data_IF_815353257844
#
_entry.id   IF_815353257844
#
_cell.length_a   1.000
_cell.length_b   1.000
_cell.length_c   1.000
_cell.angle_alpha   90.00
_cell.angle_beta   90.00
_cell.angle_gamma   90.00
#
_symmetry.space_group_name_H-M   'P 1'
#
loop_
_entity.id
_entity.type
_entity.pdbx_description
1 polymer ?
#
# COMPACT_ATOMS: atom_id res chain seq x y z
N UNK A 1 -0.96 21.07 -6.72
CA UNK A 1 -2.44 20.17 -6.59
C UNK A 1 -2.49 19.28 -7.34
N UNK A 2 -2.41 17.95 -6.99
CA UNK A 2 -2.32 16.70 -7.65
C UNK A 2 -2.52 16.29 -8.72
N UNK A 3 -1.96 16.19 -9.62
CA UNK A 3 -2.26 16.11 -11.49
C UNK A 3 -3.47 14.94 -11.38
N UNK A 4 -3.72 13.75 -10.82
CA UNK A 4 -4.10 12.56 -10.86
C UNK A 4 -6.00 13.25 -10.22
N UNK A 5 -5.75 13.79 -9.06
CA UNK A 5 -7.22 14.25 -8.90
C UNK A 5 -7.64 15.59 -9.58
N UNK A 6 -6.96 16.26 -10.23
CA UNK A 6 -7.02 17.12 -10.84
C UNK A 6 -7.80 17.09 -12.18
N UNK A 7 -7.25 15.72 -12.80
CA UNK A 7 -8.13 15.00 -14.06
C UNK A 7 -9.29 14.54 -14.03
N UNK A 8 -10.41 14.72 -12.45
CA UNK A 8 -11.32 14.04 -12.32
C UNK A 8 -12.40 15.03 -12.66
N UNK A 9 -13.46 14.71 -12.93
CA UNK A 9 -14.72 16.04 -13.48
C UNK A 9 -14.71 16.34 -11.99
N UNK A 10 -15.15 15.82 -11.49
CA UNK A 10 -15.63 16.81 -9.58
C UNK A 10 -14.20 16.74 -8.72
N UNK A 11 -13.14 17.27 -9.00
CA UNK A 11 -11.86 17.12 -8.34
C UNK A 11 -12.10 18.25 -7.38
N UNK A 12 -11.91 17.97 -6.14
CA UNK A 12 -12.49 19.14 -5.72
C UNK A 12 -11.78 20.58 -5.66
N UNK A 13 -12.60 21.74 -5.03
CA UNK A 13 -11.64 22.83 -5.04
C UNK A 13 -10.38 22.87 -5.00
N UNK A 14 -10.81 22.52 -3.27
CA UNK A 14 -9.67 22.53 -2.12
C UNK A 14 -9.05 21.16 -1.68
N UNK A 15 -8.09 21.13 -1.17
CA UNK A 15 -7.35 19.99 -0.92
C UNK A 15 -6.60 20.28 0.62
N UNK A 16 -6.96 19.87 1.86
CA UNK A 16 -6.29 20.19 2.91
C UNK A 16 -5.41 18.90 3.04
N UNK A 17 -4.27 19.22 3.00
CA UNK A 17 -2.70 18.61 3.67
C UNK A 17 -1.75 19.24 5.03
N UNK A 18 -1.25 18.14 5.79
CA UNK A 18 -0.25 17.93 6.29
C UNK A 18 0.94 17.05 6.26
N UNK A 19 2.48 17.70 5.84
CA UNK A 19 3.32 17.08 5.61
C UNK A 19 4.19 17.90 4.46
N UNK A 20 4.73 16.78 4.23
CA UNK A 20 5.16 17.31 2.32
C UNK A 20 4.72 17.46 1.02
N UNK A 21 4.37 18.20 0.57
CA UNK A 21 3.17 18.39 -0.37
C UNK A 21 4.43 18.14 -1.99
N UNK A 22 5.68 18.35 -1.84
CA UNK A 22 6.53 18.37 -3.12
C UNK A 22 6.15 16.43 -3.66
N UNK A 23 5.65 15.60 -3.07
CA UNK A 23 5.96 14.20 -2.54
C UNK A 23 4.80 13.83 -4.42
N UNK A 24 3.56 14.47 -4.18
CA UNK A 24 2.74 14.15 -5.14
C UNK A 24 2.72 14.23 -6.37
N UNK A 25 3.87 14.85 -6.65
CA UNK A 25 4.83 15.19 -8.21
C UNK A 25 5.73 13.74 -8.44
N UNK A 26 5.90 13.10 -7.50
CA UNK A 26 6.86 11.79 -8.06
C UNK A 26 5.52 10.98 -8.53
N UNK A 27 6.28 9.90 -9.08
CA UNK A 27 5.12 8.33 -9.49
C UNK A 27 4.98 7.82 -8.47
N UNK A 28 3.77 7.31 -8.62
CA UNK A 28 2.98 6.66 -6.76
C UNK A 28 2.55 5.75 -7.31
N UNK A 29 2.11 4.80 -6.48
CA UNK A 29 1.26 3.69 -6.62
C UNK A 29 0.32 3.44 -5.56
N UNK A 30 -0.73 2.71 -5.87
CA UNK A 30 -1.94 2.89 -4.42
C UNK A 30 -1.59 1.56 -4.12
N UNK A 31 -1.77 1.27 -2.63
CA UNK A 31 -1.91 -0.11 -2.69
C UNK A 31 -2.96 -0.21 -1.65
N UNK A 32 -3.82 -0.93 -1.41
CA UNK A 32 -4.97 -0.88 -0.59
C UNK A 32 -5.33 -2.63 -0.06
N UNK A 33 -6.16 -2.93 0.51
CA UNK A 33 -6.83 -4.00 1.00
C UNK A 33 -7.51 -4.08 2.10
N UNK A 34 -7.99 -5.77 2.70
CA UNK A 34 -8.81 -5.79 3.67
C UNK A 34 -8.25 -5.05 5.02
N UNK A 35 -9.18 -4.64 5.91
CA UNK A 35 -9.12 -4.53 7.53
C UNK A 35 -8.26 -5.52 8.71
N UNK A 36 -8.69 -6.76 7.79
CA UNK A 36 -8.03 -7.73 8.49
C UNK A 36 -7.10 -9.10 7.75
N UNK A 37 -6.29 -8.82 7.82
CA UNK A 37 -5.56 -9.30 7.01
C UNK A 37 -4.61 -10.48 7.60
N UNK A 38 -3.97 -11.24 6.62
CA UNK A 38 -3.85 -12.43 6.54
C UNK A 38 -2.18 -12.53 7.11
N UNK A 39 -1.05 -13.48 7.65
CA UNK A 39 0.36 -13.32 7.97
C UNK A 39 1.11 -13.28 6.20
N UNK A 40 0.02 -13.62 5.17
CA UNK A 40 0.47 -13.53 3.81
C UNK A 40 0.24 -11.85 3.38
N UNK A 41 -1.07 -11.95 3.68
CA UNK A 41 -0.74 -10.29 3.23
C UNK A 41 -0.42 -9.35 3.81
N UNK A 42 0.06 -9.46 4.94
CA UNK A 42 1.25 -8.81 5.88
C UNK A 42 2.51 -8.49 5.03
N UNK A 43 3.00 -9.82 5.00
CA UNK A 43 4.15 -10.06 4.40
C UNK A 43 4.56 -9.62 2.89
N UNK A 44 2.82 -9.74 1.70
CA UNK A 44 3.30 -9.15 0.53
C UNK A 44 3.53 -7.53 1.05
N UNK A 45 2.28 -7.10 1.49
CA UNK A 45 2.72 -5.77 1.49
C UNK A 45 3.95 -4.65 2.12
N UNK A 46 4.32 -5.41 3.07
CA UNK A 46 5.32 -5.01 3.72
C UNK A 46 6.33 -5.12 2.50
N UNK A 47 6.66 -6.25 1.92
CA UNK A 47 7.57 -6.54 0.81
C UNK A 47 7.51 -5.59 0.02
N UNK A 48 6.36 -5.53 -0.83
CA UNK A 48 6.00 -4.61 -1.87
C UNK A 48 6.28 -3.06 -1.47
N UNK A 49 5.55 -2.14 -0.74
CA UNK A 49 5.55 -1.11 -0.11
C UNK A 49 7.28 -0.85 0.40
N UNK A 50 7.56 -1.44 1.12
CA UNK A 50 9.51 -1.29 1.25
C UNK A 50 10.16 -1.12 0.01
N UNK A 51 10.15 -1.98 -0.91
CA UNK A 51 10.89 -1.70 -2.24
C UNK A 51 10.28 -0.77 -2.76
N UNK A 52 9.02 -0.39 -3.29
CA UNK A 52 8.49 0.55 -4.01
C UNK A 52 9.12 1.84 -3.41
N UNK A 53 9.24 2.16 -2.26
CA UNK A 53 9.48 3.03 -1.33
C UNK A 53 10.97 3.42 -1.41
N UNK A 54 11.72 2.53 -1.49
CA UNK A 54 13.65 2.07 -1.52
C UNK A 54 13.82 3.08 -2.75
N UNK A 55 12.73 2.50 -4.04
CA UNK A 55 12.91 2.87 -5.15
C UNK A 55 12.67 4.04 -5.55
N UNK A 56 11.95 4.97 -4.97
CA UNK A 56 11.69 6.11 -5.07
C UNK A 56 10.16 6.46 -5.43
N UNK A 57 9.43 5.69 -5.40
CA UNK A 57 7.97 5.45 -5.56
C UNK A 57 7.39 5.58 -4.56
N UNK A 58 6.02 6.69 -4.45
CA UNK A 58 5.51 6.90 -3.63
C UNK A 58 4.51 5.88 -3.32
N UNK A 59 4.37 5.18 -1.95
CA UNK A 59 2.73 4.58 -1.62
C UNK A 59 2.02 5.22 -1.17
N UNK A 60 0.47 5.29 -2.18
CA UNK A 60 -0.61 5.85 -1.61
C UNK A 60 -1.67 4.82 -1.12
N UNK A 61 -2.11 5.21 0.16
CA UNK A 61 -3.04 4.48 0.62
C UNK A 61 -4.15 5.36 1.80
N UNK A 62 -4.87 4.72 2.57
CA UNK A 62 -5.79 4.97 2.94
C UNK A 62 -6.19 4.97 4.49
N UNK A 63 -4.94 5.00 5.24
CA UNK A 63 -4.62 5.24 6.68
C UNK A 63 -5.84 4.18 7.49
N UNK A 64 -6.29 3.25 6.83
CA UNK A 64 -6.86 2.27 7.40
C UNK A 64 -6.36 0.93 8.05
N UNK A 65 -7.22 0.12 9.11
CA UNK A 65 -6.36 -1.12 9.29
C UNK A 65 -5.98 -1.99 8.49
N UNK A 66 -5.07 -2.72 8.83
CA UNK A 66 -4.68 -3.90 8.21
C UNK A 66 -4.07 -3.14 7.19
N UNK A 67 -3.77 -3.57 5.55
CA UNK A 67 -3.09 -3.67 4.53
C UNK A 67 -2.76 -1.99 4.48
N UNK A 68 -3.56 -1.12 4.62
CA UNK A 68 -3.30 0.47 4.34
C UNK A 68 -2.04 0.36 5.74
N UNK A 69 -2.24 0.21 6.95
CA UNK A 69 -1.43 0.55 7.90
C UNK A 69 -0.34 -0.25 7.79
N UNK A 70 -0.49 -1.35 7.61
CA UNK A 70 1.11 -2.12 6.96
C UNK A 70 1.82 -1.16 5.51
N UNK A 71 1.37 -0.91 4.57
CA UNK A 71 1.78 -0.41 3.65
C UNK A 71 2.78 0.87 3.79
N UNK A 72 2.13 1.90 4.92
CA UNK A 72 2.43 3.12 5.16
C UNK A 72 3.63 2.54 6.17
N UNK A 73 3.24 1.41 7.19
CA UNK A 73 4.53 1.50 8.23
C UNK A 73 6.31 1.16 7.01
N UNK A 74 5.73 0.30 6.51
CA UNK A 74 6.87 -0.04 5.40
C UNK A 74 7.68 1.21 4.62
N UNK A 75 7.13 2.02 4.86
CA UNK A 75 7.55 3.15 3.70
C UNK A 75 8.85 3.50 4.93
N UNK A 76 8.23 3.41 6.34
CA UNK A 76 8.88 4.60 7.01
C UNK A 76 10.49 4.45 6.81
N UNK A 77 11.19 5.44 6.99
CA UNK A 77 12.81 5.19 7.05
C UNK A 77 13.65 4.67 5.22
N UNK A 78 12.44 4.58 4.68
CA UNK A 78 13.37 4.34 3.37
C UNK A 78 12.76 4.87 2.03
N UNK A 79 11.52 5.68 2.10
CA UNK A 79 11.08 6.25 1.48
C UNK A 79 9.57 7.33 2.07
N UNK A 80 8.70 7.43 0.87
CA UNK A 80 7.64 8.16 1.21
C UNK A 80 6.39 7.73 1.10
N UNK A 81 5.43 8.39 1.48
CA UNK A 81 4.12 7.49 1.46
C UNK A 81 2.89 8.59 1.75
N UNK A 82 2.05 9.12 0.75
CA UNK A 82 0.85 9.73 1.33
C UNK A 82 -0.43 8.38 1.75
N UNK A 83 -0.83 9.47 2.73
CA UNK A 83 -2.11 8.99 3.56
C UNK A 83 -3.55 10.03 3.18
N UNK A 84 -4.47 9.46 2.57
CA UNK A 84 -5.47 10.17 1.89
C UNK A 84 -6.61 10.01 3.56
N UNK A 85 -7.21 10.85 4.14
CA UNK A 85 -8.31 10.45 4.90
C UNK A 85 -9.42 10.77 4.62
N UNK A 86 -10.54 9.46 5.01
CA UNK A 86 -12.09 9.97 4.98
C UNK A 86 -12.65 11.06 5.82
N UNK A 87 -11.93 12.19 6.41
CA UNK A 87 -12.57 12.98 7.54
C UNK A 87 -11.46 14.15 7.37
N UNK A 88 -11.70 15.22 7.83
CA UNK A 88 -11.33 16.28 8.34
C UNK A 88 -9.44 15.93 8.63
N UNK A 89 -8.63 16.74 8.88
CA UNK A 89 -7.37 16.51 9.50
C UNK A 89 -7.57 16.66 11.04
N UNK A 90 -8.36 17.88 11.63
CA UNK A 90 -8.79 17.23 12.93
C UNK A 90 -8.88 16.11 13.61
N UNK A 91 -9.23 15.36 13.04
CA UNK A 91 -9.33 13.45 13.21
C UNK A 91 -8.41 12.87 13.12
N UNK A 92 -8.65 11.56 13.62
CA UNK A 92 -7.67 10.34 13.41
C UNK A 92 -8.27 9.10 13.22
N UNK A 93 -8.83 8.57 12.05
CA UNK A 93 -9.76 7.44 12.15
C UNK A 93 -8.83 6.16 11.43
N UNK A 94 -8.51 5.18 11.79
CA UNK A 94 -8.52 4.77 13.09
C UNK A 94 -8.01 5.10 14.14
N UNK A 95 -8.58 5.46 15.24
CA UNK A 95 -7.29 5.82 16.35
C UNK A 95 -5.99 5.32 16.90
N UNK A 96 -6.51 3.88 16.64
CA UNK A 96 -5.09 3.01 16.88
C UNK A 96 -3.71 3.64 15.83
N UNK A 97 -4.05 4.30 14.64
CA UNK A 97 -2.85 4.94 13.34
C UNK A 97 -2.83 6.24 14.34
N UNK A 98 -3.02 6.96 15.20
CA UNK A 98 -2.67 8.04 15.49
C UNK A 98 -1.04 8.22 15.12
N UNK A 99 -0.84 7.06 16.00
CA UNK A 99 1.29 7.17 16.21
C UNK A 99 1.62 7.05 14.60
N UNK A 100 0.89 6.17 13.76
CA UNK A 100 1.43 5.94 12.50
C UNK A 100 1.12 7.64 11.28
N UNK A 101 0.47 8.00 11.65
CA UNK A 101 0.01 8.88 11.25
C UNK A 101 1.03 10.31 11.92
N UNK A 102 1.58 11.02 12.66
CA UNK A 102 2.36 11.44 13.03
C UNK A 102 4.19 10.82 12.53
N UNK A 103 4.16 9.88 12.48
CA UNK A 103 5.31 8.64 12.06
C UNK A 103 5.88 8.95 10.05
N UNK A 104 4.33 9.12 9.40
CA UNK A 104 4.62 9.49 8.14
C UNK A 104 4.71 10.88 7.96
N UNK A 105 4.19 11.97 8.72
CA UNK A 105 4.22 13.08 8.35
C UNK A 105 6.08 13.66 8.60
N UNK A 106 6.73 13.04 9.93
CA UNK A 106 8.06 13.52 10.51
C UNK A 106 8.90 12.83 9.78
N UNK A 107 8.40 11.57 8.68
CA UNK A 107 9.37 11.12 8.15
C UNK A 107 9.34 11.41 6.50
N UNK A 108 8.87 12.74 6.16
CA UNK A 108 8.63 13.67 4.91
C UNK A 108 7.45 13.25 4.30
N UNK A 109 6.57 11.99 4.75
CA UNK A 109 5.31 12.02 4.03
C UNK A 109 4.11 13.03 3.99
N UNK A 110 3.02 12.22 3.38
CA UNK A 110 1.73 13.41 3.23
C UNK A 110 0.59 13.11 3.56
N UNK A 111 -0.35 13.55 4.39
CA UNK A 111 -1.78 13.04 4.57
C UNK A 111 -2.35 14.31 3.67
N UNK A 112 -3.19 13.91 3.11
CA UNK A 112 -4.33 14.10 2.29
C UNK A 112 -5.93 14.25 2.83
N UNK A 113 -6.33 15.61 2.85
CA UNK A 113 -7.74 15.15 2.94
C UNK A 113 -8.61 16.37 1.63
N UNK A 114 -9.98 15.91 1.75
CA UNK A 114 -10.88 16.59 0.66
C UNK A 114 -11.88 17.33 1.86
N UNK A 115 -12.00 17.07 3.25
CA UNK A 115 -12.85 17.29 3.66
C UNK A 115 -12.11 18.93 5.32
N UNK A 116 -13.06 19.84 5.08
CA UNK A 116 -12.67 20.66 6.24
C UNK A 116 -12.51 19.94 7.48
N UNK A 117 -11.42 20.46 8.46
CA UNK A 117 -10.78 20.00 9.25
C UNK A 117 -11.74 19.82 10.66
N UNK A 118 -12.81 20.15 10.82
CA UNK A 118 -13.79 19.92 11.96
C UNK A 118 -14.58 18.68 11.44
N UNK A 119 -14.56 17.87 9.72
CA UNK A 119 -15.37 17.26 9.46
C UNK A 119 -15.44 15.87 10.12
N UNK A 120 -16.00 14.54 10.89
CA UNK A 120 -15.94 13.86 11.34
C UNK A 120 -16.07 12.76 10.97
N UNK A 121 -15.25 11.69 10.35
CA UNK A 121 -14.96 10.21 10.36
C UNK A 121 -16.74 9.77 10.27
N UNK A 122 -17.34 9.73 9.08
CA UNK A 122 -18.37 8.73 8.82
C UNK A 122 -18.35 7.74 8.11
N UNK A 123 -18.98 6.23 8.46
CA UNK A 123 -18.84 5.01 7.08
C UNK A 123 -18.77 5.41 5.76
N UNK A 124 -19.73 6.74 5.25
CA UNK A 124 -19.79 6.50 3.72
C UNK A 124 -18.71 7.54 3.41
N UNK A 125 -18.01 7.90 3.62
CA UNK A 125 -16.80 9.08 4.08
C UNK A 125 -15.64 8.14 3.47
N UNK A 126 -15.80 7.24 3.57
CA UNK A 126 -14.22 6.27 3.32
C UNK A 126 -14.46 5.67 2.06
N UNK A 127 -15.34 5.26 1.47
CA UNK A 127 -15.76 4.99 -0.09
C UNK A 127 -16.02 6.08 -0.56
N UNK A 128 -16.30 7.35 -0.36
CA UNK A 128 -16.30 8.32 -1.15
C UNK A 128 -14.52 9.28 -1.41
N UNK A 129 -13.26 8.47 -0.23
CA UNK A 129 -12.61 9.09 -0.26
C UNK A 129 -11.72 7.61 -1.12
N UNK A 130 -12.18 6.59 -1.13
CA UNK A 130 -11.12 6.02 -2.26
C UNK A 130 -11.15 6.08 -3.35
N UNK A 131 -11.74 6.54 -4.14
CA UNK A 131 -11.59 7.40 -5.69
C UNK A 131 -10.16 8.35 -5.33
N UNK A 132 -9.90 9.28 -4.47
CA UNK A 132 -8.68 10.12 -4.42
C UNK A 132 -7.53 9.05 -4.26
N UNK A 133 -7.62 8.07 -3.37
CA UNK A 133 -6.55 7.12 -3.39
C UNK A 133 -5.90 6.28 -4.86
N UNK A 134 -7.27 5.84 -5.94
CA UNK A 134 -7.67 5.28 -7.29
C UNK A 134 -6.73 6.57 -7.86
N UNK A 135 -7.12 7.98 -7.79
CA UNK A 135 -6.33 9.44 -8.51
C UNK A 135 -5.57 9.18 -8.67
N UNK A 136 -4.38 9.23 -7.49
CA UNK A 136 -3.33 9.45 -7.41
C UNK A 136 -2.14 8.23 -7.74
N UNK A 137 -2.20 7.39 -7.70
CA UNK A 137 -1.45 5.77 -8.14
C UNK A 137 -1.81 5.83 -9.13
N UNK A 138 -0.97 5.87 -10.15
CA UNK A 138 -0.85 5.11 -11.79
C UNK A 138 -0.91 3.93 -11.67
N UNK A 139 -0.85 3.18 -10.97
CA UNK A 139 -1.36 1.67 -10.96
C UNK A 139 -2.10 1.18 -9.07
N UNK A 140 -3.11 0.64 -9.07
CA UNK A 140 -3.81 0.32 -7.94
C UNK A 140 -3.68 -1.06 -7.89
N UNK A 141 -2.77 -1.63 -6.65
CA UNK A 141 -2.61 -2.72 -6.23
C UNK A 141 -3.75 -3.25 -5.28
N UNK A 142 -4.27 -4.29 -4.75
CA UNK A 142 -5.31 -5.02 -4.15
C UNK A 142 -4.78 -6.23 -3.35
N UNK A 143 -4.00 -5.82 -2.14
CA UNK A 143 -3.17 -7.18 -2.16
C UNK A 143 -4.35 -8.57 -1.22
N UNK A 144 -5.15 -7.97 -0.31
CA UNK A 144 -6.37 -8.57 0.01
C UNK A 144 -7.67 -8.19 0.16
N UNK A 145 -8.47 -9.15 -0.40
CA UNK A 145 -9.83 -8.87 -0.50
C UNK A 145 -10.94 -9.65 0.02
N UNK A 146 -11.98 -9.29 0.84
CA UNK A 146 -12.99 -10.26 0.86
C UNK A 146 -13.95 -10.01 -0.62
N UNK A 147 -14.98 -11.12 -0.35
CA UNK A 147 -15.86 -10.53 -1.53
C UNK A 147 -16.60 -9.34 -1.51
N UNK A 148 -17.08 -8.87 -0.68
CA UNK A 148 -17.66 -7.63 -0.19
C UNK A 148 -16.81 -6.83 0.44
N UNK A 149 -15.49 -5.99 -0.35
CA UNK A 149 -14.41 -5.50 0.55
C UNK A 149 -14.88 -3.99 0.08
N UNK A 150 -14.36 -2.87 0.81
CA UNK A 150 -14.02 -1.31 0.35
C UNK A 150 -12.76 -1.92 -0.98
N UNK A 151 -11.77 -2.60 -0.80
CA UNK A 151 -10.92 -2.44 -1.58
C UNK A 151 -11.50 -2.70 -3.06
N UNK A 152 -12.21 -3.48 -3.41
CA UNK A 152 -13.07 -3.90 -4.22
C UNK A 152 -13.37 -2.51 -4.91
N UNK A 153 -14.21 -1.62 -4.38
CA UNK A 153 -14.71 0.02 -4.62
C UNK A 153 -13.38 0.54 -5.56
N UNK A 154 -12.34 1.02 -4.53
CA UNK A 154 -11.25 1.12 -5.10
C UNK A 154 -11.14 0.65 -6.41
N UNK A 155 -10.86 -0.51 -6.45
CA UNK A 155 -10.27 -1.51 -7.86
C UNK A 155 -11.35 -0.38 -9.23
N UNK A 156 -12.35 -0.84 -8.84
CA UNK A 156 -13.66 -0.57 -9.19
C UNK A 156 -13.81 0.77 -9.99
N UNK A 157 -13.45 1.67 -8.89
CA UNK A 157 -13.13 3.37 -9.44
C UNK A 157 -11.74 3.49 -10.23
N UNK A 158 -11.01 2.83 -10.13
CA UNK A 158 -9.10 3.03 -10.36
C UNK A 158 -9.66 2.34 -12.63
N UNK A 159 -10.67 1.41 -12.52
CA UNK A 159 -10.88 0.96 -13.83
C UNK A 159 -11.75 1.90 -14.57
N UNK A 160 -13.03 2.62 -13.63
CA UNK A 160 -13.12 3.79 -14.40
C UNK A 160 -12.41 4.70 -14.49
N UNK A 161 -11.55 5.05 -13.80
CA UNK A 161 -10.38 6.02 -14.53
C UNK A 161 -9.33 5.61 -15.46
N UNK A 162 -9.71 4.66 -16.25
CA UNK A 162 -8.80 4.06 -16.85
C UNK A 162 -7.32 3.51 -16.63
N UNK A 163 -7.39 3.27 -15.22
CA UNK A 163 -6.06 2.86 -14.44
C UNK A 163 -6.07 1.63 -14.20
N UNK A 164 -4.49 1.14 -14.35
CA UNK A 164 -4.14 -0.51 -14.46
C UNK A 164 -4.72 -0.72 -12.91
N UNK A 165 -5.18 -2.26 -12.72
CA UNK A 165 -5.25 -2.73 -11.19
C UNK A 165 -4.91 -4.22 -11.38
N UNK A 166 -3.87 -4.23 -10.26
CA UNK A 166 -2.91 -5.41 -10.11
C UNK A 166 -3.98 -6.08 -9.19
N UNK A 167 -4.27 -7.15 -8.76
CA UNK A 167 -4.44 -8.35 -7.78
C UNK A 167 -3.08 -8.99 -7.13
N UNK A 168 -3.19 -9.58 -6.05
CA UNK A 168 -2.49 -10.60 -5.28
C UNK A 168 -3.24 -11.48 -5.55
N UNK A 169 -2.76 -12.81 -5.93
CA UNK A 169 -3.49 -14.24 -6.29
C UNK A 169 -3.10 -14.64 -4.58
N UNK A 170 -4.27 -14.98 -4.11
CA UNK A 170 -4.78 -15.81 -2.45
C UNK A 170 -5.15 -17.16 -2.89
N UNK A 171 -5.22 -18.19 -1.90
CA UNK A 171 -5.76 -19.32 -1.67
C UNK A 171 -6.85 -19.65 -2.28
N UNK A 172 -7.79 -20.36 -3.29
CA UNK A 172 -9.42 -20.49 -3.13
C UNK A 172 -9.76 -20.82 -2.06
N UNK A 173 -9.90 -21.06 -0.80
CA UNK A 173 -10.38 -21.46 0.32
C UNK A 173 -10.47 -20.04 1.07
N UNK A 174 -9.34 -19.23 1.00
CA UNK A 174 -9.75 -18.39 2.01
C UNK A 174 -9.78 -17.41 1.44
N UNK A 175 -11.01 -16.73 2.83
CA UNK A 175 -11.93 -15.58 2.80
C UNK A 175 -11.49 -14.12 2.14
N UNK A 176 -10.00 -14.21 2.80
CA UNK A 176 -9.30 -12.95 2.12
C UNK A 176 -9.06 -12.82 1.07
N UNK A 177 -8.85 -13.94 0.36
CA UNK A 177 -8.32 -13.71 -1.09
C UNK A 177 -9.29 -13.88 -2.44
N UNK A 178 -10.83 -14.32 -1.68
CA UNK A 178 -11.69 -14.35 -2.61
C UNK A 178 -12.04 -13.39 -3.44
N UNK A 179 -12.13 -11.72 -2.88
CA UNK A 179 -12.16 -10.19 -3.67
C UNK A 179 -10.75 -10.00 -4.25
N UNK A 180 -9.78 -10.32 -4.78
CA UNK A 180 -8.68 -10.28 -5.45
C UNK A 180 -8.65 -11.66 -6.29
N UNK A 181 -9.21 -12.88 -6.43
CA UNK A 181 -9.42 -13.67 -7.19
C UNK A 181 -11.02 -13.14 -8.01
N UNK A 182 -12.17 -12.53 -7.40
CA UNK A 182 -13.08 -11.96 -8.16
C UNK A 182 -12.35 -10.97 -9.36
N UNK A 183 -11.22 -10.03 -8.73
CA UNK A 183 -10.41 -9.22 -9.31
C UNK A 183 -10.29 -9.64 -10.61
N UNK A 184 -9.44 -10.57 -10.44
CA UNK A 184 -8.61 -11.23 -11.46
C UNK A 184 -9.70 -11.31 -12.82
N UNK A 185 -10.57 -12.68 -12.22
CA UNK A 185 -11.41 -12.84 -13.00
C UNK A 185 -12.21 -11.55 -14.30
N UNK A 186 -12.54 -10.67 -13.00
CA UNK A 186 -12.83 -9.24 -13.61
C UNK A 186 -12.06 -8.58 -14.77
N UNK A 187 -10.69 -9.07 -14.85
CA UNK A 187 -9.80 -8.67 -15.96
C UNK A 187 -8.27 -8.05 -15.07
N UNK A 188 -7.91 -7.92 -13.80
CA UNK A 188 -6.84 -7.23 -13.00
C UNK A 188 -5.94 -8.22 -13.49
N UNK A 189 -4.69 -7.56 -13.54
CA UNK A 189 -3.68 -8.28 -13.61
C UNK A 189 -3.39 -9.26 -12.34
N UNK A 190 -2.25 -9.88 -12.53
CA UNK A 190 -1.93 -10.80 -11.65
C UNK A 190 -0.85 -10.54 -10.90
N UNK A 191 -0.40 -10.17 -9.85
CA UNK A 191 0.72 -10.29 -9.52
C UNK A 191 1.45 -11.73 -8.89
N UNK A 192 2.67 -11.83 -9.93
CA UNK A 192 3.18 -13.20 -9.96
C UNK A 192 4.20 -12.52 -9.38
N UNK A 193 5.19 -11.72 -9.27
CA UNK A 193 6.34 -11.14 -9.02
C UNK A 193 6.53 -10.21 -8.40
N UNK A 194 6.47 -9.62 -6.68
CA UNK A 194 6.48 -8.43 -6.19
C UNK A 194 7.62 -7.71 -6.65
N UNK A 195 9.37 -8.41 -6.79
CA UNK A 195 10.35 -7.67 -7.44
C UNK A 195 9.89 -7.35 -8.39
N UNK A 196 9.62 -8.44 -9.39
CA UNK A 196 9.42 -7.99 -11.02
C UNK A 196 8.38 -6.84 -10.85
N UNK A 197 7.47 -6.84 -10.47
CA UNK A 197 6.73 -5.39 -10.27
C UNK A 197 7.16 -4.33 -9.99
N UNK A 198 7.85 -4.06 -9.34
CA UNK A 198 8.90 -3.04 -8.58
C UNK A 198 9.90 -2.46 -9.18
N UNK A 199 10.52 -3.12 -10.36
CA UNK A 199 11.43 -3.26 -11.61
C UNK A 199 10.63 -2.50 -12.41
N UNK A 200 9.48 -2.84 -12.61
CA UNK A 200 8.43 -2.03 -13.68
C UNK A 200 8.41 -0.26 -13.23
N UNK A 201 8.62 0.14 -11.92
CA UNK A 201 8.24 1.40 -11.89
C UNK A 201 9.63 2.18 -10.61
N UNK A 202 10.40 1.60 -10.63
CA UNK A 202 11.69 1.42 -9.45
C UNK A 202 12.70 1.35 -9.98
N UNK A 203 13.80 1.86 -9.50
CA UNK A 203 14.87 1.52 -9.81
C UNK A 203 16.12 -0.28 -9.48
N UNK A 204 16.65 -0.36 -9.24
CA UNK A 204 17.56 -1.31 -8.93
C UNK A 204 17.78 -1.99 -7.63
N UNK A 205 16.99 -1.35 -6.58
CA UNK A 205 17.53 -1.08 -4.88
C UNK A 205 16.25 -1.67 -4.58
N UNK A 206 16.40 -2.91 -3.98
CA UNK A 206 15.62 -4.18 -3.11
C UNK A 206 15.61 -3.52 -1.88
N UNK A 207 14.29 -3.07 -0.99
CA UNK A 207 14.36 -2.98 0.30
C UNK A 207 13.73 -4.22 0.84
N UNK A 208 14.59 -4.29 2.09
CA UNK A 208 14.22 -5.95 2.44
C UNK A 208 14.47 -5.69 3.93
N UNK A 209 13.33 -5.22 4.78
CA UNK A 209 13.17 -4.53 6.47
C UNK A 209 13.61 -6.11 6.85
N UNK A 210 12.87 -6.89 6.59
CA UNK A 210 12.80 -8.65 7.24
C UNK A 210 13.24 -9.69 6.51
N UNK A 211 14.39 -9.97 5.93
CA UNK A 211 14.60 -11.42 5.17
C UNK A 211 13.61 -12.32 5.87
N UNK A 212 13.59 -12.46 6.72
CA UNK A 212 12.42 -14.00 7.35
C UNK A 212 10.76 -13.85 7.06
N UNK A 213 11.04 -12.99 6.55
CA UNK A 213 9.43 -12.33 5.74
C UNK A 213 9.39 -13.11 4.69
N UNK A 214 10.82 -13.01 4.08
CA UNK A 214 11.40 -13.82 2.42
C UNK A 214 10.72 -14.85 2.60
N UNK A 215 11.52 -15.77 3.43
CA UNK A 215 11.22 -17.68 3.82
C UNK A 215 9.72 -17.66 4.13
N UNK A 216 9.38 -16.92 4.60
CA UNK A 216 7.34 -17.11 4.95
C UNK A 216 6.93 -17.03 3.75
N UNK A 217 7.44 -16.58 2.60
CA UNK A 217 6.44 -15.58 1.17
C UNK A 217 7.07 -17.37 0.76
N UNK A 218 7.82 -17.87 1.24
CA UNK A 218 7.98 -19.18 0.19
C UNK A 218 9.62 -19.37 -0.62
N UNK A 219 9.82 -18.33 -0.47
CA UNK A 219 11.35 -17.75 -0.80
C UNK A 219 12.64 -18.70 0.10
N UNK A 220 13.43 -19.29 -1.52
CA UNK A 220 14.76 -20.26 -0.86
C UNK A 220 15.37 -19.27 -0.10
N UNK A 221 16.52 -19.92 0.82
CA UNK A 221 17.73 -19.14 1.37
C UNK A 221 18.51 -18.15 0.37
N UNK A 222 18.70 -19.30 -0.46
CA UNK A 222 19.66 -18.91 -1.92
C UNK A 222 19.23 -17.53 -2.24
N UNK A 223 17.96 -17.55 -3.02
CA UNK A 223 17.11 -16.59 -3.33
C UNK A 223 16.93 -15.03 -2.31
N UNK A 224 16.81 -15.44 -1.00
CA UNK A 224 17.29 -14.23 0.01
C UNK A 224 18.49 -13.73 0.12
N UNK A 225 19.21 -14.76 -0.31
CA UNK A 225 21.07 -14.56 0.01
C UNK A 225 21.15 -13.34 -1.48
N UNK A 226 21.03 -13.91 -2.37
CA UNK A 226 20.61 -13.13 -3.83
C UNK A 226 20.25 -11.59 -3.53
N UNK A 227 18.54 -11.70 -3.12
CA UNK A 227 18.06 -10.37 -2.70
C UNK A 227 18.91 -9.40 -2.24
N UNK A 228 19.03 -9.52 -0.67
CA UNK A 228 19.50 -9.52 0.65
C UNK A 228 21.13 -8.98 0.69
N UNK A 229 22.39 -9.38 -0.08
CA UNK A 229 23.28 -9.22 -0.56
C UNK A 229 24.27 -10.45 0.31
N UNK A 230 23.07 -10.43 1.38
CA UNK A 230 23.84 -11.52 3.02
C UNK A 230 24.76 -12.99 2.16
N UNK A 231 25.29 -13.25 2.76
CA UNK A 231 25.98 -14.74 1.99
C UNK A 231 24.58 -16.06 2.79
N UNK A 232 24.79 -17.26 1.80
CA UNK A 232 24.02 -18.28 2.64
C UNK A 232 24.43 -18.62 3.94
N UNK A 233 25.57 -18.67 4.20
CA UNK A 233 26.02 -18.85 5.60
C UNK A 233 25.41 -18.05 6.39
N UNK A 234 25.86 -16.87 6.69
CA UNK A 234 25.11 -15.99 7.57
C UNK A 234 23.54 -16.28 7.68
N UNK A 235 22.71 -16.00 7.08
CA UNK A 235 21.04 -16.61 6.90
C UNK A 235 20.80 -17.77 7.42
N UNK A 236 21.92 -18.78 7.42
CA UNK A 236 21.70 -20.24 8.15
C UNK A 236 22.62 -20.13 10.03
N UNK A 237 23.02 -19.33 9.80
CA UNK A 237 24.01 -18.55 11.53
C UNK A 237 22.43 -17.99 12.19
N UNK A 238 22.16 -17.02 10.91
CA UNK A 238 20.78 -16.71 11.94
C UNK A 238 19.75 -17.33 12.43
N UNK A 239 19.12 -17.74 11.57
CA UNK A 239 18.24 -19.05 11.85
C UNK A 239 18.17 -19.73 12.99
N UNK A 240 19.59 -20.48 12.69
CA UNK A 240 19.89 -21.37 14.01
C UNK A 240 20.10 -20.94 14.70
N UNK A 241 20.31 -19.45 15.30
CA UNK A 241 20.03 -19.03 16.58
C UNK A 241 18.70 -18.37 17.16
N UNK A 242 18.34 -18.21 16.06
CA UNK A 242 16.37 -18.24 16.09
C UNK A 242 15.38 -19.18 16.80
N UNK A 243 16.09 -20.54 16.68
CA UNK A 243 15.61 -21.64 17.12
C UNK A 243 15.94 -22.13 18.71
N UNK A 244 17.02 -21.41 19.04
CA UNK A 244 17.61 -22.07 20.18
C UNK A 244 17.31 -20.93 21.10
#
# INVERSE_FOLDING_TARGET
YPSGIKALPDAPPVIFYEGDLSIVCRPSISIVGTRQCTAYGVGVTRHLSGNLAASGVVVVSGLARGIDTHAHTATLGCGATVAVLGHGLGYTAPASNRTLRKKIVSSGGLILSTWMDDVQPRPFRFPQRNRWIAALGVVVVVVEAAAKSGAKITAEQAWSMGKQVVAVPGAMGEPASRGCLDLIRMGADIMTSVDEFVRQFGGSTVFVEDWKELLFLGRSVTDVARVTGRSVTELFCVLAKAEA
#
